data_IF_147444693214
#
_entry.id   IF_147444693214
#
_cell.length_a   1.000
_cell.length_b   1.000
_cell.length_c   1.000
_cell.angle_alpha   90.00
_cell.angle_beta   90.00
_cell.angle_gamma   90.00
#
_symmetry.space_group_name_H-M   'P 1'
#
loop_
_entity.id
_entity.type
_entity.pdbx_description
1 polymer ?
#
# COMPACT_ATOMS: atom_id res chain seq x y z
N UNK A 1 51.51 33.12 -51.04
CA UNK A 1 49.75 32.96 -51.15
C UNK A 1 49.05 31.57 -50.64
N UNK A 2 49.34 31.44 -49.82
CA UNK A 2 48.76 29.94 -49.19
C UNK A 2 47.47 30.13 -48.04
N UNK A 3 46.32 30.13 -48.27
CA UNK A 3 45.47 29.90 -47.79
C UNK A 3 44.76 28.52 -46.24
N UNK A 4 45.18 28.56 -44.99
CA UNK A 4 45.72 27.58 -44.31
C UNK A 4 43.83 27.56 -43.61
N UNK A 5 42.67 26.93 -44.69
CA UNK A 5 41.23 26.74 -43.77
C UNK A 5 41.37 25.88 -42.62
N UNK A 6 40.80 26.00 -41.71
CA UNK A 6 40.72 25.91 -40.09
C UNK A 6 39.83 24.83 -39.96
N UNK A 7 39.38 23.79 -40.60
CA UNK A 7 38.49 22.84 -40.05
C UNK A 7 38.08 23.01 -38.63
N UNK A 8 36.72 23.20 -38.14
CA UNK A 8 36.46 23.36 -36.87
C UNK A 8 35.38 22.06 -36.62
N UNK A 9 36.26 20.97 -36.08
CA UNK A 9 35.00 19.80 -36.24
C UNK A 9 34.23 20.05 -35.06
N UNK A 10 32.82 19.75 -34.52
CA UNK A 10 31.69 20.32 -34.24
C UNK A 10 31.67 18.87 -33.43
N UNK A 11 32.38 18.62 -32.10
CA UNK A 11 32.33 16.94 -31.34
C UNK A 11 30.82 17.24 -31.15
N UNK A 12 29.36 16.96 -31.43
CA UNK A 12 28.14 16.63 -30.89
C UNK A 12 28.45 15.50 -29.92
N UNK A 13 28.39 15.52 -28.64
CA UNK A 13 28.32 14.79 -27.71
C UNK A 13 26.86 14.62 -27.55
N UNK A 14 26.25 13.28 -28.01
CA UNK A 14 25.25 12.61 -27.63
C UNK A 14 24.93 12.50 -26.26
N UNK A 15 24.37 13.00 -25.38
CA UNK A 15 24.64 12.37 -23.98
C UNK A 15 23.10 11.42 -23.96
N UNK A 16 23.05 10.20 -24.59
CA UNK A 16 22.80 8.85 -24.39
C UNK A 16 22.23 8.50 -23.37
N UNK A 17 20.98 9.38 -22.62
CA UNK A 17 20.08 8.91 -21.43
C UNK A 17 20.08 7.51 -22.03
N UNK A 18 20.43 6.55 -21.45
CA UNK A 18 20.18 5.28 -21.48
C UNK A 18 19.41 4.60 -19.92
N UNK A 19 18.27 5.98 -19.67
CA UNK A 19 17.45 5.12 -19.28
C UNK A 19 16.45 4.90 -19.58
N UNK A 20 16.34 3.27 -19.77
CA UNK A 20 15.32 2.38 -20.36
C UNK A 20 14.03 2.91 -19.21
N UNK A 21 13.11 2.82 -19.92
CA UNK A 21 11.19 2.97 -19.04
C UNK A 21 11.97 1.69 -18.30
N UNK A 22 11.54 1.81 -16.95
CA UNK A 22 11.94 0.83 -15.53
C UNK A 22 10.47 0.46 -16.31
N UNK A 23 10.70 -1.12 -17.01
CA UNK A 23 8.73 -1.57 -16.87
C UNK A 23 7.82 -1.30 -15.89
N UNK A 24 6.95 -1.07 -16.39
CA UNK A 24 5.78 -0.51 -15.54
C UNK A 24 5.10 -1.87 -14.18
N UNK A 25 5.80 -3.07 -15.17
CA UNK A 25 5.35 -4.26 -14.07
C UNK A 25 6.19 -4.03 -13.05
N UNK A 26 7.89 -3.77 -12.89
CA UNK A 26 8.69 -4.25 -12.14
C UNK A 26 7.88 -2.67 -10.79
N UNK A 27 7.72 -1.28 -11.23
CA UNK A 27 7.13 -0.91 -10.87
C UNK A 27 6.10 -0.95 -9.73
N UNK A 28 4.84 -1.63 -9.77
CA UNK A 28 3.42 -2.21 -9.94
C UNK A 28 3.88 -2.79 -8.57
N UNK A 29 4.82 -4.30 -8.47
CA UNK A 29 5.36 -4.88 -7.44
C UNK A 29 6.37 -3.86 -6.63
N UNK A 30 6.97 -3.27 -6.74
CA UNK A 30 7.47 -2.27 -5.59
C UNK A 30 6.87 -1.17 -4.66
N UNK A 31 5.91 -1.01 -5.41
CA UNK A 31 4.68 0.59 -5.28
C UNK A 31 4.25 0.45 -3.49
N UNK A 32 3.76 -0.86 -2.75
CA UNK A 32 3.29 -1.29 -1.58
C UNK A 32 4.66 -1.07 -0.78
N UNK A 33 5.82 -1.33 -0.69
CA UNK A 33 6.54 -1.26 -0.16
C UNK A 33 7.49 0.31 0.26
N UNK A 34 7.56 0.88 -1.11
CA UNK A 34 7.84 2.18 -1.14
C UNK A 34 6.71 3.06 -0.39
N UNK A 35 5.48 3.07 -0.71
CA UNK A 35 4.15 3.44 -0.23
C UNK A 35 4.40 3.50 1.48
N UNK A 36 4.36 2.05 1.87
CA UNK A 36 4.33 2.04 3.21
C UNK A 36 6.06 2.52 3.61
N UNK A 37 7.05 2.50 3.39
CA UNK A 37 8.08 3.06 3.64
C UNK A 37 7.93 4.94 3.99
N UNK A 38 7.27 5.26 2.83
CA UNK A 38 7.26 7.06 2.91
C UNK A 38 6.24 7.40 4.09
N UNK A 39 5.53 6.47 4.15
CA UNK A 39 4.36 6.91 5.44
C UNK A 39 5.14 7.15 6.68
N UNK A 40 6.37 7.58 7.18
CA UNK A 40 7.45 7.26 8.29
C UNK A 40 8.05 8.98 7.71
N UNK A 41 8.14 9.18 6.42
CA UNK A 41 9.00 10.18 6.25
C UNK A 41 8.80 11.09 5.47
N UNK A 42 7.74 11.51 4.47
CA UNK A 42 6.58 12.11 3.63
C UNK A 42 5.49 11.64 3.59
N UNK A 43 4.44 12.51 3.69
CA UNK A 43 3.04 11.72 3.69
C UNK A 43 2.04 12.46 2.34
N UNK A 44 2.65 13.47 1.60
CA UNK A 44 2.70 13.55 0.06
C UNK A 44 2.97 12.52 -0.55
N UNK A 45 4.24 11.69 -0.60
CA UNK A 45 4.92 10.81 -1.04
C UNK A 45 4.08 9.76 -1.10
N UNK A 46 4.33 9.24 0.19
CA UNK A 46 3.00 7.94 0.72
C UNK A 46 1.75 8.07 -0.08
N UNK A 47 1.33 9.74 0.01
CA UNK A 47 -0.65 9.41 -0.82
C UNK A 47 0.28 9.00 -2.20
N UNK A 48 0.94 9.62 -2.78
CA UNK A 48 1.20 9.74 -4.44
C UNK A 48 1.00 8.47 -4.70
N UNK A 49 2.56 7.57 -4.33
CA UNK A 49 2.93 6.36 -4.44
C UNK A 49 1.41 5.44 -4.75
N UNK A 50 0.53 5.58 -3.07
CA UNK A 50 -0.79 4.07 -2.45
C UNK A 50 -1.42 4.85 -3.83
N UNK A 51 -1.66 6.13 -4.20
CA UNK A 51 -2.66 6.71 -5.35
C UNK A 51 -2.75 5.73 -6.72
N UNK A 52 -0.82 5.98 -7.03
CA UNK A 52 -0.37 5.54 -8.27
C UNK A 52 -0.63 3.43 -8.28
N UNK A 53 -0.62 3.39 -6.84
CA UNK A 53 -0.80 1.75 -6.73
C UNK A 53 -1.96 1.32 -7.36
N UNK A 54 -2.97 1.83 -6.61
CA UNK A 54 -4.48 1.85 -6.84
C UNK A 54 -4.65 2.08 -7.97
N UNK A 55 -4.65 2.92 -8.88
CA UNK A 55 -4.72 3.27 -10.29
C UNK A 55 -4.39 2.15 -11.30
N UNK A 56 -2.62 1.74 -11.43
CA UNK A 56 -2.06 0.36 -11.79
C UNK A 56 -2.98 -0.56 -11.00
N UNK A 57 -3.85 -1.11 -10.16
CA UNK A 57 -4.07 -2.60 -10.23
C UNK A 57 -5.83 -1.92 -10.97
N UNK A 58 -6.18 -0.55 -10.84
CA UNK A 58 -7.32 -0.96 -11.87
C UNK A 58 -7.45 -1.24 -13.31
N UNK A 59 -6.01 -0.87 -13.77
CA UNK A 59 -5.98 -1.49 -14.98
C UNK A 59 -5.30 -2.86 -15.19
N UNK A 60 -5.03 -3.86 -13.84
CA UNK A 60 -5.11 -4.90 -14.07
C UNK A 60 -5.61 -5.75 -12.95
N UNK A 61 -7.37 -5.75 -13.11
CA UNK A 61 -7.97 -6.44 -12.48
C UNK A 61 -7.81 -8.14 -12.26
N UNK A 62 -7.48 -8.77 -13.30
CA UNK A 62 -6.48 -9.99 -13.22
C UNK A 62 -5.21 -10.34 -12.85
N UNK A 63 -4.59 -9.22 -12.36
CA UNK A 63 -3.19 -9.67 -12.05
C UNK A 63 -3.28 -10.35 -10.44
N UNK A 64 -2.19 -11.55 -10.01
CA UNK A 64 -2.26 -12.27 -8.88
C UNK A 64 -2.12 -11.53 -7.94
N UNK A 65 -1.52 -9.94 -7.74
CA UNK A 65 -1.10 -9.15 -6.60
C UNK A 65 -2.44 -8.45 -7.10
N UNK A 66 -3.23 -7.84 -7.76
CA UNK A 66 -4.46 -7.21 -7.91
C UNK A 66 -5.01 -6.93 -6.40
N UNK A 67 -5.25 -7.64 -5.73
CA UNK A 67 -5.78 -8.24 -4.07
C UNK A 67 -4.69 -7.04 -2.82
N UNK A 68 -3.69 -7.55 -3.04
CA UNK A 68 -2.44 -7.48 -2.58
C UNK A 68 -2.63 -5.71 -2.49
N UNK A 69 -2.69 -5.09 -4.05
CA UNK A 69 -2.24 -4.21 -4.56
C UNK A 69 -3.57 -2.87 -4.21
N UNK A 70 -5.17 -3.51 -3.92
CA UNK A 70 -5.99 -2.77 -3.09
C UNK A 70 -5.86 -2.50 -1.73
N UNK A 71 -5.61 -3.94 -1.06
CA UNK A 71 -5.21 -3.86 0.28
C UNK A 71 -4.26 -2.40 0.79
N UNK A 72 -3.22 -3.02 0.48
CA UNK A 72 -1.46 -1.74 1.20
C UNK A 72 -1.91 -0.18 0.23
N UNK A 73 -2.31 -0.20 -0.89
CA UNK A 73 -3.05 1.07 -1.28
C UNK A 73 -3.82 1.48 -0.19
N UNK A 74 -5.00 1.07 0.02
CA UNK A 74 -6.29 1.64 0.79
C UNK A 74 -5.43 2.01 2.21
N UNK A 75 -4.74 0.58 2.98
CA UNK A 75 -4.19 0.59 4.28
C UNK A 75 -3.20 2.07 4.18
N UNK A 76 -2.20 2.09 3.33
CA UNK A 76 -1.49 3.16 3.53
C UNK A 76 -2.07 5.15 2.94
N UNK A 77 -3.46 5.26 1.84
CA UNK A 77 -4.32 6.15 2.24
C UNK A 77 -4.59 6.64 3.61
N UNK A 78 -4.88 5.27 4.40
CA UNK A 78 -5.80 5.19 5.67
C UNK A 78 -5.16 5.92 6.80
N UNK A 79 -3.38 5.41 7.23
CA UNK A 79 -2.36 5.62 7.89
C UNK A 79 -2.06 7.42 7.48
N UNK A 80 -2.06 7.82 5.75
CA UNK A 80 -2.11 9.26 5.84
C UNK A 80 -3.10 9.59 6.56
N UNK A 81 -4.11 9.64 6.19
CA UNK A 81 -5.86 10.03 6.48
C UNK A 81 -5.48 10.36 8.30
N UNK A 82 -5.34 9.52 9.02
CA UNK A 82 -4.86 9.81 9.94
C UNK A 82 -4.06 10.15 10.55
N UNK A 83 -2.80 10.52 10.11
CA UNK A 83 -2.13 11.29 10.24
C UNK A 83 -2.46 12.74 10.14
N UNK A 84 -2.76 12.84 9.30
CA UNK A 84 -3.16 14.25 9.09
C UNK A 84 -4.83 14.79 9.79
N UNK A 85 -5.47 13.52 10.72
CA UNK A 85 -6.78 14.47 11.71
C UNK A 85 -7.29 13.85 11.05
N UNK A 86 -7.77 13.42 9.77
CA UNK A 86 -8.93 12.81 8.88
C UNK A 86 -9.05 11.49 9.37
N UNK A 87 -9.85 11.05 10.88
CA UNK A 87 -10.10 9.56 11.28
C UNK A 87 -10.91 9.06 10.78
N UNK A 88 -12.09 9.92 10.39
CA UNK A 88 -13.20 9.20 9.48
C UNK A 88 -12.61 8.56 8.16
N UNK A 89 -11.79 9.82 6.82
CA UNK A 89 -11.11 9.51 6.42
C UNK A 89 -10.38 7.52 6.40
N UNK A 90 -9.59 7.99 6.93
CA UNK A 90 -8.77 6.46 7.61
C UNK A 90 -9.73 5.58 7.93
N UNK A 91 -11.00 5.28 8.63
CA UNK A 91 -12.01 4.45 8.48
C UNK A 91 -12.59 3.81 7.15
N UNK A 92 -13.00 5.17 6.73
CA UNK A 92 -13.10 4.55 5.16
C UNK A 92 -11.71 3.83 4.29
N UNK A 93 -11.06 4.18 4.56
CA UNK A 93 -9.64 3.30 3.69
C UNK A 93 -9.21 2.11 4.26
N UNK A 94 -9.27 1.73 5.74
CA UNK A 94 -9.15 0.68 6.51
C UNK A 94 -10.60 -0.39 5.86
N UNK A 95 -11.71 0.42 5.74
CA UNK A 95 -13.25 -0.51 5.11
C UNK A 95 -13.08 -0.93 3.69
N UNK A 96 -12.21 -0.18 2.95
CA UNK A 96 -11.67 0.00 1.51
C UNK A 96 -10.66 -1.46 1.43
N UNK A 97 -9.67 -0.85 2.23
CA UNK A 97 -8.57 -2.38 1.88
C UNK A 97 -8.79 -3.44 2.77
N UNK A 98 -9.55 -3.39 3.13
CA UNK A 98 -10.94 -5.00 3.66
C UNK A 98 -11.52 -5.33 2.82
N UNK A 99 -12.13 -4.60 1.67
CA UNK A 99 -13.22 -4.75 0.66
C UNK A 99 -11.54 -5.31 -0.59
N UNK A 100 -10.48 -5.98 -0.72
CA UNK A 100 -10.47 -6.64 -1.62
C UNK A 100 -10.83 -8.14 -1.71
N UNK A 101 -10.79 -8.43 -3.29
CA UNK A 101 -11.23 -9.72 -3.32
C UNK A 101 -9.79 -10.94 -2.78
N UNK A 102 -8.64 -10.45 -2.04
CA UNK A 102 -7.86 -11.22 -1.60
C UNK A 102 -6.77 -11.49 -2.53
N UNK A 103 -5.86 -12.56 -2.41
CA UNK A 103 -4.51 -12.85 -2.73
C UNK A 103 -3.98 -13.79 -2.43
N UNK A 104 -3.05 -14.69 -3.28
CA UNK A 104 -2.52 -15.98 -2.47
C UNK A 104 -1.53 -15.75 -1.24
N UNK A 105 -1.44 -14.22 -1.10
CA UNK A 105 -0.79 -14.07 -0.11
C UNK A 105 -1.42 -13.76 1.36
N UNK A 106 -2.62 -12.87 0.81
CA UNK A 106 -3.86 -12.54 1.66
C UNK A 106 -4.24 -13.30 2.66
N UNK A 107 -4.73 -14.86 1.54
CA UNK A 107 -5.35 -15.82 2.19
C UNK A 107 -4.19 -16.77 3.07
N UNK A 108 -3.26 -16.58 2.76
CA UNK A 108 -2.24 -17.77 3.83
C UNK A 108 -1.61 -16.62 4.93
N UNK A 109 -1.18 -15.76 4.70
CA UNK A 109 -0.81 -14.86 5.93
C UNK A 109 -1.68 -13.64 6.40
N UNK A 110 -2.53 -13.41 5.89
CA UNK A 110 -3.91 -12.51 6.28
C UNK A 110 -3.12 -10.85 6.20
N UNK A 111 -4.22 -10.29 6.03
CA UNK A 111 -3.70 -8.65 6.24
C UNK A 111 -3.08 -8.18 6.85
N UNK A 112 -2.38 -7.06 6.60
CA UNK A 112 -2.14 -6.07 7.87
C UNK A 112 -2.60 -4.94 8.27
N UNK A 113 -2.40 -5.41 9.75
CA UNK A 113 -3.74 -4.97 10.66
C UNK A 113 -3.06 -3.74 12.02
N UNK A 114 -1.91 -2.94 10.95
CA UNK A 114 -1.23 -1.86 11.69
C UNK A 114 -2.67 -0.44 11.47
N UNK A 115 -2.65 -0.33 10.36
CA UNK A 115 -3.62 0.97 10.48
C UNK A 115 -5.24 0.33 11.64
N UNK A 116 -5.80 -0.74 11.28
CA UNK A 116 -6.79 -1.34 12.43
C UNK A 116 -6.44 -0.83 13.99
N UNK A 117 -4.79 -1.26 14.00
CA UNK A 117 -4.66 -1.21 15.85
C UNK A 117 -4.43 0.23 15.81
N UNK A 118 -3.72 1.22 15.22
CA UNK A 118 -4.01 2.63 15.27
C UNK A 118 -5.74 3.00 15.68
N UNK A 119 -6.40 2.45 14.49
CA UNK A 119 -7.62 3.11 14.98
C UNK A 119 -8.35 3.15 16.06
N UNK A 120 -8.55 1.56 16.28
CA UNK A 120 -8.13 0.92 17.78
C UNK A 120 -7.78 2.09 19.02
N UNK A 121 -6.49 2.36 18.77
CA UNK A 121 -5.91 3.25 19.97
C UNK A 121 -6.22 4.43 19.66
N UNK A 122 -7.12 4.73 18.59
CA UNK A 122 -7.98 6.33 18.47
C UNK A 122 -9.53 6.23 18.66
N UNK A 123 -9.85 4.95 19.46
CA UNK A 123 -11.26 4.55 20.31
C UNK A 123 -12.20 4.49 18.86
N UNK A 124 -11.72 3.87 17.46
CA UNK A 124 -12.84 3.28 16.80
C UNK A 124 -12.84 1.98 16.20
N UNK A 125 -13.95 1.56 17.34
CA UNK A 125 -13.68 0.38 18.07
C UNK A 125 -14.67 -0.50 16.54
N UNK A 126 -15.76 0.32 16.27
CA UNK A 126 -16.86 -0.27 14.53
C UNK A 126 -16.57 -0.46 13.86
N UNK A 127 -15.10 0.35 13.32
CA UNK A 127 -14.61 0.68 12.05
C UNK A 127 -13.97 -0.83 11.80
N UNK A 128 -13.39 -1.12 12.85
CA UNK A 128 -12.18 -2.01 13.17
C UNK A 128 -13.08 -3.94 13.19
N UNK A 129 -13.91 -3.99 13.98
CA UNK A 129 -14.82 -4.59 13.66
C UNK A 129 -15.38 -5.35 12.59
N UNK A 130 -15.93 -4.18 11.98
CA UNK A 130 -16.61 -4.30 10.18
C UNK A 130 -15.24 -4.85 9.51
N UNK A 131 -14.21 -4.15 9.62
CA UNK A 131 -12.98 -4.69 8.61
C UNK A 131 -12.25 -6.23 9.23
N UNK A 132 -12.71 -6.19 10.64
CA UNK A 132 -12.53 -8.27 10.67
C UNK A 132 -13.38 -9.00 10.34
N UNK A 133 -14.78 -8.57 9.57
CA UNK A 133 -15.56 -8.99 8.96
C UNK A 133 -15.35 -9.05 7.81
N UNK A 134 -14.91 -8.20 6.99
CA UNK A 134 -14.44 -8.18 5.65
C UNK A 134 -13.21 -8.84 5.38
N UNK A 135 -12.17 -8.75 6.34
CA UNK A 135 -11.06 -9.96 6.05
C UNK A 135 -11.42 -11.53 6.18
N UNK A 136 -12.73 -11.73 6.77
CA UNK A 136 -13.21 -12.83 6.83
C UNK A 136 -13.45 -13.57 5.65
N UNK A 137 -14.10 -12.49 4.44
CA UNK A 137 -14.45 -13.37 3.07
C UNK A 137 -13.07 -13.55 2.37
N UNK A 138 -11.90 -13.28 2.97
CA UNK A 138 -10.52 -13.86 1.89
C UNK A 138 -9.38 -14.55 2.79
N UNK A 139 -10.00 -14.08 3.59
CA UNK A 139 -8.40 -14.63 4.66
C UNK A 139 -8.68 -16.41 5.43
N UNK A 140 -8.60 -17.20 4.41
CA UNK A 140 -8.65 -18.82 4.78
C UNK A 140 -8.61 -18.90 6.24
N UNK A 141 -6.97 -18.58 5.89
CA UNK A 141 -6.47 -19.12 6.97
C UNK A 141 -5.89 -18.65 8.22
N UNK A 142 -7.52 -17.96 8.85
CA UNK A 142 -6.91 -17.73 9.86
C UNK A 142 -7.27 -18.05 10.97
N UNK A 143 -7.45 -19.22 11.06
CA UNK A 143 -7.38 -20.27 12.30
C UNK A 143 -7.82 -19.86 13.50
N UNK A 144 -9.14 -18.70 13.57
CA UNK A 144 -9.75 -18.72 14.82
C UNK A 144 -9.01 -16.76 15.10
N UNK A 145 -8.26 -16.71 14.73
CA UNK A 145 -7.44 -15.25 15.06
C UNK A 145 -8.03 -13.95 14.81
N UNK A 146 -8.96 -14.15 13.81
CA UNK A 146 -10.46 -13.04 13.43
C UNK A 146 -11.44 -13.07 14.77
N UNK A 147 -11.67 -14.49 14.97
CA UNK A 147 -12.57 -14.35 16.31
C UNK A 147 -11.96 -13.97 17.71
N UNK A 148 -10.93 -14.59 17.64
CA UNK A 148 -9.76 -14.25 18.73
C UNK A 148 -9.84 -12.58 18.76
N UNK A 149 -9.44 -11.84 18.27
CA UNK A 149 -9.12 -10.52 18.28
C UNK A 149 -10.26 -9.88 18.16
N UNK A 150 -11.54 -10.46 17.87
CA UNK A 150 -13.00 -9.90 18.12
C UNK A 150 -12.97 -10.07 19.06
N UNK A 151 -13.26 -10.79 19.94
CA UNK A 151 -13.40 -11.09 21.12
C UNK A 151 -12.47 -10.10 22.35
N UNK A 152 -11.21 -9.75 21.96
CA UNK A 152 -10.60 -9.01 22.28
C UNK A 152 -10.86 -7.23 22.51
N UNK A 153 -11.21 -7.11 21.29
CA UNK A 153 -11.52 -5.58 21.18
C UNK A 153 -13.12 -5.42 21.14
N UNK A 154 -14.14 -6.43 21.25
CA UNK A 154 -15.05 -6.43 22.49
C UNK A 154 -15.18 -6.33 23.77
N UNK A 155 -14.14 -6.48 24.30
CA UNK A 155 -13.91 -6.30 25.39
C UNK A 155 -12.74 -5.02 25.78
N UNK A 156 -12.56 -4.54 25.28
CA UNK A 156 -11.91 -3.08 25.08
C UNK A 156 -10.42 -3.06 25.24
N UNK A 157 -9.84 -4.33 24.91
CA UNK A 157 -8.66 -4.55 24.71
C UNK A 157 -7.92 -4.33 22.81
N UNK A 158 -6.78 -4.04 22.95
CA UNK A 158 -6.24 -3.72 21.93
C UNK A 158 -5.17 -5.28 21.25
N UNK A 159 -5.68 -5.94 20.45
CA UNK A 159 -5.05 -6.99 20.09
C UNK A 159 -3.30 -7.43 20.12
N UNK A 160 -3.01 -8.26 19.85
CA UNK A 160 -1.65 -8.79 19.91
C UNK A 160 -1.73 -9.17 18.22
N UNK A 161 -1.24 -8.27 17.58
CA UNK A 161 -1.60 -8.60 16.09
C UNK A 161 -0.24 -9.71 15.54
N UNK A 162 0.70 -9.52 16.06
CA UNK A 162 1.81 -10.47 15.65
C UNK A 162 2.69 -9.62 14.52
N UNK A 163 2.75 -10.92 13.70
CA UNK A 163 2.93 -10.84 12.56
C UNK A 163 2.44 -9.73 11.18
N UNK A 164 1.20 -9.87 11.56
CA UNK A 164 0.33 -9.03 10.98
C UNK A 164 0.81 -7.33 10.86
N UNK A 165 1.39 -7.26 11.88
CA UNK A 165 2.06 -5.95 11.75
C UNK A 165 3.13 -5.50 10.90
N UNK A 166 3.70 -6.33 10.51
CA UNK A 166 5.31 -6.24 9.69
C UNK A 166 4.93 -6.51 8.17
N UNK A 167 3.94 -6.67 7.19
CA UNK A 167 4.40 -7.21 6.17
C UNK A 167 2.42 -6.30 5.42
#
# INVERSE_FOLDING_TARGET
MNRIATSLSLFLYLLCSACGPESIGDRYYDLPELAKSAVHSDLNEAKALAEELLQLASERPTDWNYGNAIHFGNMVLGQVALREGDIEGAERYLLASGATPGSPQLDTFGPNMLLAKELLEAGRTEAVLEYFERCAEFWEMSNDRLEYWTFQVRNDKVPNFGANLLY
#
